data_IF_367548536262
#
_entry.id   IF_367548536262
#
_cell.length_a   1.000
_cell.length_b   1.000
_cell.length_c   1.000
_cell.angle_alpha   90.00
_cell.angle_beta   90.00
_cell.angle_gamma   90.00
#
_symmetry.space_group_name_H-M   'P 1'
#
loop_
_entity.id
_entity.type
_entity.pdbx_description
1 polymer ?
#
# COMPACT_ATOMS: atom_id res chain seq x y z
N UNK A 1 -8.71 -9.83 16.55
CA UNK A 1 -9.11 -11.32 16.07
C UNK A 1 -10.14 -11.38 17.27
N UNK A 2 -11.53 -11.26 16.56
CA UNK A 2 -12.95 -11.95 17.52
C UNK A 2 -12.95 -12.96 17.25
N UNK A 3 -13.50 -13.81 18.23
CA UNK A 3 -13.85 -15.49 18.39
C UNK A 3 -15.48 -15.26 18.73
N UNK A 4 -15.87 -16.17 17.75
CA UNK A 4 -17.87 -16.48 17.83
C UNK A 4 -17.68 -18.02 17.86
N UNK A 5 -18.00 -18.57 18.84
CA UNK A 5 -18.50 -19.82 18.54
C UNK A 5 -20.36 -19.54 18.28
N UNK A 6 -20.41 -20.65 17.05
CA UNK A 6 -21.59 -20.71 16.39
C UNK A 6 -22.35 -22.21 17.42
N UNK A 7 -23.58 -21.99 17.76
CA UNK A 7 -24.59 -22.57 18.09
C UNK A 7 -24.91 -23.66 16.71
N UNK A 8 -24.08 -24.94 16.59
CA UNK A 8 -24.63 -26.25 15.67
C UNK A 8 -25.46 -27.46 16.04
N UNK A 9 -26.19 -28.20 15.33
CA UNK A 9 -26.73 -29.33 15.93
C UNK A 9 -25.87 -29.95 16.43
N UNK A 10 -24.78 -30.24 15.65
CA UNK A 10 -23.20 -31.21 15.89
C UNK A 10 -22.02 -30.76 15.83
N UNK A 11 -21.60 -30.93 16.91
CA UNK A 11 -19.93 -30.30 16.98
C UNK A 11 -19.64 -28.56 17.34
N UNK A 12 -18.70 -28.02 17.79
CA UNK A 12 -18.60 -26.54 18.03
C UNK A 12 -18.02 -25.94 16.61
N UNK A 13 -18.54 -24.87 16.20
CA UNK A 13 -17.99 -24.26 15.43
C UNK A 13 -17.74 -22.56 15.24
N UNK A 14 -16.69 -22.37 15.00
CA UNK A 14 -15.97 -21.22 15.12
C UNK A 14 -15.57 -19.99 14.29
N UNK A 15 -16.23 -18.86 14.51
CA UNK A 15 -16.11 -17.72 13.31
C UNK A 15 -14.54 -17.00 14.18
N UNK A 16 -13.49 -16.82 13.24
CA UNK A 16 -12.42 -15.94 13.35
C UNK A 16 -12.39 -15.18 12.78
N UNK A 17 -12.66 -14.00 13.21
CA UNK A 17 -12.41 -12.76 12.26
C UNK A 17 -11.03 -12.24 13.19
N UNK A 18 -10.22 -11.79 11.37
CA UNK A 18 -9.17 -10.37 12.24
C UNK A 18 -9.83 -9.34 10.70
N UNK A 19 -9.75 -8.28 11.74
CA UNK A 19 -10.03 -7.13 11.01
C UNK A 19 -8.63 -5.82 10.54
N UNK A 20 -8.64 -5.51 9.59
CA UNK A 20 -7.89 -4.51 9.21
C UNK A 20 -8.79 -3.10 8.71
N UNK A 21 -7.65 -1.82 9.30
CA UNK A 21 -8.65 -0.31 8.97
C UNK A 21 -7.81 0.28 8.10
N UNK A 22 -6.11 0.40 8.51
CA UNK A 22 -5.22 1.32 7.85
C UNK A 22 -3.82 0.77 7.70
N UNK A 23 -4.09 -0.46 8.11
CA UNK A 23 -2.48 -1.88 7.95
C UNK A 23 -3.13 -3.15 6.88
N UNK A 24 -2.08 -3.96 6.75
CA UNK A 24 -2.11 -4.86 5.88
C UNK A 24 -2.10 -6.22 7.01
N UNK A 25 -2.81 -7.16 7.11
CA UNK A 25 -1.36 -8.39 8.08
C UNK A 25 -0.32 -9.01 7.04
N UNK A 26 0.67 -9.24 7.99
CA UNK A 26 1.53 -9.84 7.02
C UNK A 26 1.12 -11.07 7.51
N UNK A 27 2.25 -11.78 6.29
CA UNK A 27 1.76 -13.47 5.97
C UNK A 27 2.01 -14.26 7.63
N UNK A 28 3.06 -13.35 8.05
CA UNK A 28 3.44 -14.21 9.80
C UNK A 28 2.02 -13.93 10.64
N UNK A 29 1.73 -12.56 10.73
CA UNK A 29 0.86 -12.68 11.78
C UNK A 29 -1.07 -13.51 11.41
N UNK A 30 -0.74 -13.22 10.18
CA UNK A 30 -2.03 -14.40 9.52
C UNK A 30 -1.76 -16.03 10.50
N UNK A 31 -0.50 -16.33 9.73
CA UNK A 31 0.03 -17.93 10.16
C UNK A 31 0.10 -17.66 11.83
N UNK A 32 0.43 -16.94 12.71
CA UNK A 32 0.43 -16.57 14.08
C UNK A 32 -0.72 -17.03 14.22
N UNK A 33 -2.27 -16.36 13.67
CA UNK A 33 -3.25 -16.40 14.20
C UNK A 33 -4.36 -17.77 14.14
N UNK A 34 -3.71 -18.18 12.73
CA UNK A 34 -4.19 -19.41 12.35
C UNK A 34 -3.77 -20.86 13.20
N UNK A 35 -2.37 -20.97 13.39
CA UNK A 35 -1.70 -21.62 14.62
C UNK A 35 -2.39 -21.69 15.86
N UNK A 36 -2.11 -20.23 16.35
CA UNK A 36 -2.56 -20.40 17.95
C UNK A 36 -4.57 -20.87 18.02
N UNK A 37 -4.95 -20.53 17.29
CA UNK A 37 -6.66 -21.13 17.23
C UNK A 37 -6.43 -22.50 17.04
N UNK A 38 -5.66 -22.97 16.03
CA UNK A 38 -6.68 -24.60 15.52
C UNK A 38 -5.49 -25.67 16.79
N UNK A 39 -4.81 -25.10 17.38
CA UNK A 39 -4.09 -25.62 18.73
C UNK A 39 -5.00 -26.26 19.18
N UNK A 40 -5.94 -24.83 20.15
CA UNK A 40 -7.20 -25.12 20.89
C UNK A 40 -8.55 -25.61 20.64
N UNK A 41 -8.14 -26.37 19.11
CA UNK A 41 -9.60 -26.87 18.62
C UNK A 41 -9.47 -28.30 18.86
N UNK A 42 -10.57 -28.78 19.18
CA UNK A 42 -10.83 -30.13 19.69
C UNK A 42 -10.97 -30.84 18.26
N UNK A 43 -10.81 -32.31 17.88
CA UNK A 43 -10.63 -32.80 16.47
C UNK A 43 -12.70 -32.63 15.98
N UNK A 44 -13.47 -32.42 16.81
CA UNK A 44 -14.83 -32.35 16.47
C UNK A 44 -15.25 -31.00 15.94
N UNK A 45 -14.21 -30.22 16.17
CA UNK A 45 -14.30 -28.49 16.05
C UNK A 45 -14.14 -28.38 14.79
N UNK A 46 -14.81 -27.25 14.34
CA UNK A 46 -14.49 -26.63 12.74
C UNK A 46 -14.11 -25.29 13.28
N UNK A 47 -13.15 -24.47 12.30
CA UNK A 47 -13.30 -22.84 12.49
C UNK A 47 -13.34 -22.41 10.82
N UNK A 48 -13.52 -21.15 10.74
CA UNK A 48 -13.78 -20.58 9.24
C UNK A 48 -12.95 -18.77 9.90
N UNK A 49 -12.33 -18.55 9.06
CA UNK A 49 -11.44 -17.67 9.02
C UNK A 49 -11.67 -16.63 8.34
N UNK A 50 -12.01 -15.42 8.79
CA UNK A 50 -12.39 -14.42 8.19
C UNK A 50 -11.32 -13.10 8.36
N UNK A 51 -11.17 -12.61 6.78
CA UNK A 51 -10.45 -11.30 7.16
C UNK A 51 -10.77 -10.22 6.38
N UNK A 52 -11.41 -9.38 7.47
CA UNK A 52 -11.98 -8.13 6.80
C UNK A 52 -10.92 -6.76 6.37
N UNK A 53 -10.91 -6.20 5.64
CA UNK A 53 -10.32 -5.32 4.81
C UNK A 53 -11.19 -4.15 4.55
N UNK A 54 -11.09 -3.38 5.73
CA UNK A 54 -11.85 -1.88 5.50
C UNK A 54 -11.18 -0.33 5.70
N UNK A 55 -11.66 0.21 5.63
CA UNK A 55 -10.38 1.64 5.62
C UNK A 55 -9.64 1.78 4.37
N UNK A 56 -8.51 2.43 4.56
CA UNK A 56 -7.35 2.18 3.61
C UNK A 56 -7.01 0.90 3.21
N UNK A 57 -6.81 -0.24 4.18
CA UNK A 57 -6.64 -1.42 3.92
C UNK A 57 -6.99 -2.48 2.98
N UNK A 58 -8.34 -1.59 2.72
CA UNK A 58 -8.90 -2.36 1.38
C UNK A 58 -8.34 -2.01 -0.47
N UNK A 59 -7.47 -1.55 -0.17
CA UNK A 59 -6.93 -0.60 -1.86
C UNK A 59 -5.30 -1.04 -1.94
N UNK A 60 -4.92 -1.80 -0.72
CA UNK A 60 -3.42 -2.04 -0.21
C UNK A 60 -3.43 -3.43 -1.27
N UNK A 61 -2.17 -3.91 -1.31
CA UNK A 61 -1.50 -5.19 -1.49
C UNK A 61 -1.88 -6.36 -0.55
N UNK A 62 -2.76 -7.21 -1.37
CA UNK A 62 -2.82 -8.84 -0.04
C UNK A 62 -1.85 -9.37 0.00
N UNK A 63 -1.78 -9.81 1.20
CA UNK A 63 -1.14 -11.47 1.05
C UNK A 63 -1.21 -12.31 0.04
N UNK A 64 -0.30 -12.94 -0.50
CA UNK A 64 -1.09 -14.26 -1.34
C UNK A 64 -1.47 -15.19 -0.67
N UNK A 65 -0.65 -15.07 0.67
CA UNK A 65 -0.60 -16.62 1.59
C UNK A 65 -1.48 -15.49 2.39
N UNK A 66 -2.90 -16.73 2.46
CA UNK A 66 -4.02 -16.28 3.44
C UNK A 66 -3.84 -16.74 5.18
N UNK A 67 -3.60 -18.29 4.50
CA UNK A 67 -3.62 -18.85 5.46
C UNK A 67 -4.74 -19.52 6.21
N UNK A 68 -6.20 -20.04 4.95
CA UNK A 68 -7.19 -19.99 4.73
C UNK A 68 -8.09 -18.95 5.57
N UNK A 69 -7.49 -17.89 5.99
CA UNK A 69 -8.61 -16.24 5.60
C UNK A 69 -8.90 -15.98 4.10
N UNK A 70 -10.59 -16.04 4.38
CA UNK A 70 -11.62 -15.38 3.39
C UNK A 70 -11.72 -14.26 3.60
N UNK A 71 -10.63 -13.66 2.37
CA UNK A 71 -10.94 -11.74 2.15
C UNK A 71 -12.43 -11.82 2.01
N UNK A 72 -12.44 -10.53 3.43
CA UNK A 72 -14.21 -9.69 2.62
C UNK A 72 -13.49 -8.71 2.68
N UNK A 73 -13.69 -7.70 1.39
CA UNK A 73 -13.73 -6.79 1.25
C UNK A 73 -14.46 -5.90 1.50
N UNK A 74 -14.09 -4.29 1.69
CA UNK A 74 -15.40 -3.45 1.72
C UNK A 74 -16.80 -3.40 1.22
N UNK A 75 -16.41 -3.45 -0.32
CA UNK A 75 -17.64 -3.45 -1.09
C UNK A 75 -18.53 -5.25 -0.62
N UNK A 76 -17.61 -6.06 -0.74
CA UNK A 76 -17.99 -7.54 -0.45
C UNK A 76 -18.47 -7.76 0.99
N UNK A 77 -18.43 -6.79 2.02
CA UNK A 77 -18.82 -6.42 3.61
C UNK A 77 -20.09 -5.85 3.31
N UNK A 78 -20.47 -4.41 2.62
CA UNK A 78 -21.59 -3.87 2.64
C UNK A 78 -22.50 -4.86 1.79
N UNK A 79 -22.32 -5.85 0.75
CA UNK A 79 -22.99 -6.57 -0.13
C UNK A 79 -23.46 -7.68 1.02
N UNK A 80 -22.90 -8.18 1.47
CA UNK A 80 -22.89 -9.64 2.59
C UNK A 80 -23.93 -9.07 4.13
N UNK A 81 -23.43 -7.75 4.16
CA UNK A 81 -24.42 -7.76 5.57
C UNK A 81 -25.62 -7.05 4.77
N UNK A 82 -25.59 -5.50 4.50
CA UNK A 82 -26.45 -5.58 4.05
C UNK A 82 -27.34 -5.98 3.37
N UNK A 83 -27.37 -7.41 3.10
CA UNK A 83 -28.67 -8.31 2.41
C UNK A 83 -29.23 -8.78 3.98
N UNK A 84 -28.68 -8.52 4.70
CA UNK A 84 -29.41 -9.42 6.11
C UNK A 84 -30.35 -8.54 6.62
N UNK A 85 -31.87 -8.89 7.12
CA UNK A 85 -32.97 -8.82 7.24
C UNK A 85 -32.77 -8.61 8.48
N UNK A 86 -31.67 -7.56 9.43
CA UNK A 86 -32.11 -7.47 10.63
C UNK A 86 -32.12 -6.13 11.62
N UNK A 87 -33.23 -5.87 11.84
CA UNK A 87 -33.73 -4.91 12.37
C UNK A 87 -33.33 -4.25 14.01
N UNK A 88 -31.84 -4.27 13.96
CA UNK A 88 -30.89 -3.90 14.81
C UNK A 88 -30.29 -2.62 14.44
N UNK A 89 -30.68 -1.72 15.82
CA UNK A 89 -29.58 0.08 15.95
C UNK A 89 -28.47 -0.23 15.54
N UNK A 90 -27.60 -0.87 16.18
CA UNK A 90 -26.41 -1.42 16.06
C UNK A 90 -25.91 -1.72 15.04
N UNK A 91 -26.60 -2.62 14.26
CA UNK A 91 -26.43 -3.33 12.63
C UNK A 91 -26.60 -1.88 11.55
N UNK A 92 -27.98 -1.48 11.50
CA UNK A 92 -28.21 -0.08 11.08
C UNK A 92 -26.60 0.89 10.87
N UNK A 93 -26.54 1.25 11.93
CA UNK A 93 -25.32 2.17 12.20
C UNK A 93 -23.65 1.29 11.95
N UNK A 94 -23.65 0.39 11.83
CA UNK A 94 -22.70 -0.60 11.21
C UNK A 94 -22.62 -0.89 9.20
N UNK A 95 -23.79 -0.98 9.12
CA UNK A 95 -23.74 -0.82 7.58
C UNK A 95 -23.91 0.58 6.96
N UNK A 96 -24.73 2.09 7.92
CA UNK A 96 -24.24 3.03 7.43
C UNK A 96 -22.79 3.27 7.48
N UNK A 97 -22.11 3.44 8.49
CA UNK A 97 -20.62 3.36 8.71
C UNK A 97 -19.83 2.74 7.60
N UNK A 98 -20.19 1.52 6.94
CA UNK A 98 -19.43 0.81 6.00
C UNK A 98 -19.59 1.85 4.57
N UNK A 99 -20.80 2.13 4.07
CA UNK A 99 -21.20 2.87 3.14
C UNK A 99 -20.22 4.07 2.92
N UNK A 100 -20.77 5.13 4.11
CA UNK A 100 -19.69 5.97 4.60
C UNK A 100 -18.21 6.40 4.23
N UNK A 101 -17.71 4.84 4.49
CA UNK A 101 -16.51 4.96 4.08
C UNK A 101 -16.03 4.66 2.46
N UNK A 102 -17.36 3.77 2.06
CA UNK A 102 -17.14 3.52 0.24
C UNK A 102 -17.23 5.14 -0.13
N UNK A 103 -18.04 5.99 0.42
CA UNK A 103 -18.46 7.27 -0.10
C UNK A 103 -17.49 8.17 0.04
N UNK A 104 -16.37 8.20 1.08
CA UNK A 104 -15.17 8.64 1.12
C UNK A 104 -14.09 8.10 0.39
N UNK A 105 -13.76 6.83 0.20
CA UNK A 105 -13.11 6.57 -0.89
C UNK A 105 -13.38 6.95 -2.49
N UNK A 106 -14.29 7.16 -2.87
CA UNK A 106 -14.71 7.59 -4.30
C UNK A 106 -14.68 9.58 -3.76
N UNK A 107 -15.13 9.69 -2.80
CA UNK A 107 -14.89 11.38 -2.76
C UNK A 107 -13.32 11.78 -2.67
N UNK A 108 -12.21 11.26 -2.35
CA UNK A 108 -10.81 11.73 -2.05
C UNK A 108 -10.43 12.72 -2.65
N UNK A 109 -10.51 12.17 -4.53
CA UNK A 109 -9.96 13.37 -4.99
C UNK A 109 -10.65 14.39 -5.36
N UNK A 110 -11.85 14.50 -4.79
CA UNK A 110 -12.96 16.05 -4.99
C UNK A 110 -12.64 16.86 -3.67
N UNK A 111 -12.48 15.94 -3.06
CA UNK A 111 -11.91 16.38 -1.51
C UNK A 111 -10.38 16.90 -1.41
N UNK A 112 -9.48 16.29 -2.11
CA UNK A 112 -8.21 16.96 -2.41
C UNK A 112 -8.24 17.74 -3.50
N UNK A 113 -9.27 18.14 -4.36
CA UNK A 113 -8.81 19.35 -5.06
C UNK A 113 -9.75 20.48 -4.12
N UNK A 114 -10.33 20.44 -3.37
CA UNK A 114 -10.86 21.34 -2.50
C UNK A 114 -10.14 21.59 -1.31
N UNK A 115 -9.06 20.56 -1.00
CA UNK A 115 -8.30 21.33 0.10
C UNK A 115 -7.44 22.45 0.12
N UNK A 116 -7.01 23.23 0.85
CA UNK A 116 -6.38 24.16 1.13
C UNK A 116 -4.97 23.83 0.59
N UNK A 117 -4.53 23.25 1.29
CA UNK A 117 -3.16 22.16 1.40
C UNK A 117 -3.47 20.75 1.48
N UNK A 118 -2.31 19.83 1.16
CA UNK A 118 -2.41 18.28 1.14
C UNK A 118 -2.04 17.76 2.38
N UNK A 119 -1.70 19.06 3.69
CA UNK A 119 -1.44 18.57 4.95
C UNK A 119 -2.48 19.01 5.64
N UNK A 120 -2.87 19.73 5.61
CA UNK A 120 -4.56 20.29 6.30
C UNK A 120 -4.97 19.32 7.16
N UNK A 121 -4.71 18.99 8.61
CA UNK A 121 -5.04 17.80 9.17
C UNK A 121 -6.43 18.59 9.55
N UNK A 122 -7.16 19.33 9.78
CA UNK A 122 -8.70 19.98 10.51
C UNK A 122 -9.22 19.51 9.05
N UNK A 123 -8.98 20.28 7.92
CA UNK A 123 -9.52 19.65 6.81
C UNK A 123 -10.02 17.93 6.44
N UNK A 124 -8.94 17.28 6.41
CA UNK A 124 -9.14 16.06 6.12
C UNK A 124 -9.64 15.16 7.57
N UNK A 125 -9.63 15.50 8.61
CA UNK A 125 -10.69 14.72 10.11
C UNK A 125 -11.92 15.05 9.75
N UNK A 126 -12.13 16.87 9.55
CA UNK A 126 -13.68 16.47 8.75
C UNK A 126 -14.19 15.84 7.80
N UNK A 127 -13.62 15.77 7.21
CA UNK A 127 -13.99 14.74 5.92
C UNK A 127 -13.51 13.27 6.21
N UNK A 128 -13.19 12.88 7.16
CA UNK A 128 -13.54 11.45 7.87
C UNK A 128 -12.04 10.88 7.86
N UNK A 129 -10.98 11.80 7.29
CA UNK A 129 -9.91 10.55 7.27
C UNK A 129 -9.10 10.87 8.87
N UNK A 130 -8.57 10.14 9.33
CA UNK A 130 -7.66 9.96 10.31
C UNK A 130 -5.79 10.53 9.53
N UNK A 131 -5.28 11.65 9.69
CA UNK A 131 -4.17 12.11 9.19
C UNK A 131 -2.86 11.37 9.96
N UNK A 132 -1.70 11.13 8.97
CA UNK A 132 -1.25 11.71 7.96
C UNK A 132 -1.41 10.84 6.67
N UNK A 133 -2.03 9.19 6.98
CA UNK A 133 -1.63 8.31 5.88
C UNK A 133 -3.03 7.97 5.21
N UNK A 134 -3.92 7.74 5.72
CA UNK A 134 -4.93 6.81 4.69
C UNK A 134 -5.50 7.53 4.24
N UNK A 135 -5.64 9.13 3.81
CA UNK A 135 -5.67 9.45 2.46
C UNK A 135 -4.83 9.07 1.16
N UNK A 136 -3.61 9.29 1.52
CA UNK A 136 -2.72 8.86 0.58
C UNK A 136 -2.95 7.42 0.35
N UNK A 137 -3.45 6.58 0.77
CA UNK A 137 -3.72 5.40 -0.02
C UNK A 137 -4.58 5.10 -0.88
N UNK A 138 -5.53 6.22 -0.86
CA UNK A 138 -6.92 6.50 -1.30
C UNK A 138 -6.52 7.31 -2.76
N UNK A 139 -5.51 7.72 -2.60
CA UNK A 139 -5.21 8.97 -3.21
C UNK A 139 -4.33 8.32 -4.51
N UNK A 140 -3.55 7.34 -4.05
CA UNK A 140 -2.95 6.31 -4.31
C UNK A 140 -3.17 5.19 -5.60
N UNK A 141 -4.68 4.59 -4.76
CA UNK A 141 -5.68 3.71 -5.42
C UNK A 141 -6.49 4.78 -6.66
N UNK A 142 -6.24 5.61 -6.73
CA UNK A 142 -6.93 6.52 -7.76
C UNK A 142 -5.89 6.97 -9.03
N UNK A 143 -4.27 6.87 -8.92
CA UNK A 143 -3.42 7.06 -9.27
C UNK A 143 -3.36 6.23 -10.06
N UNK A 144 -3.24 4.74 -9.34
CA UNK A 144 -3.20 3.52 -9.74
C UNK A 144 -3.91 3.51 -11.19
N UNK A 145 -5.03 3.52 -10.53
CA UNK A 145 -6.28 3.45 -12.03
C UNK A 145 -5.41 3.96 -13.39
N UNK A 146 -5.00 4.79 -13.17
CA UNK A 146 -4.54 5.98 -14.44
C UNK A 146 -3.25 5.24 -15.15
N UNK A 147 -2.81 4.11 -14.60
CA UNK A 147 -1.47 3.59 -15.25
C UNK A 147 -1.75 2.82 -16.47
N UNK A 148 -1.29 2.28 -16.91
CA UNK A 148 -1.03 1.38 -18.28
C UNK A 148 -0.83 0.01 -17.77
N UNK A 149 -0.37 -0.02 -16.96
CA UNK A 149 -0.11 -1.61 -16.34
C UNK A 149 -0.28 -1.73 -14.37
N UNK A 150 -1.59 -0.98 -14.14
CA UNK A 150 -2.29 -1.32 -13.18
C UNK A 150 -1.89 -2.22 -11.99
N UNK A 151 -1.59 -3.88 -12.55
CA UNK A 151 -1.37 -4.48 -11.26
C UNK A 151 -0.53 -4.70 -11.15
N UNK A 152 0.71 -4.08 -11.57
CA UNK A 152 2.04 -4.05 -11.02
C UNK A 152 2.57 -2.76 -10.26
N UNK A 153 1.38 -2.27 -9.62
CA UNK A 153 1.91 -1.04 -8.87
C UNK A 153 0.95 -1.55 -7.36
N UNK A 154 1.58 -1.65 -6.50
CA UNK A 154 1.33 -2.02 -5.21
C UNK A 154 1.51 -1.07 -4.15
N UNK A 155 0.02 -0.75 -3.22
CA UNK A 155 0.13 -0.18 -2.41
C UNK A 155 0.60 -0.65 -0.86
N UNK A 156 1.45 -0.18 -0.48
CA UNK A 156 1.91 -0.76 1.17
C UNK A 156 1.31 -0.25 2.15
N UNK A 157 0.79 -0.67 2.73
CA UNK A 157 0.62 0.14 4.24
C UNK A 157 1.41 -0.22 5.54
N UNK A 158 2.46 1.17 5.64
CA UNK A 158 3.13 1.06 6.26
C UNK A 158 2.94 2.04 7.54
N UNK A 159 3.53 1.93 8.98
CA UNK A 159 3.02 2.30 9.82
C UNK A 159 3.63 3.62 10.49
N UNK A 160 4.76 4.21 8.98
CA UNK A 160 5.58 5.48 9.34
C UNK A 160 5.05 6.38 7.84
N UNK A 161 4.96 5.67 6.46
CA UNK A 161 4.96 6.62 5.52
C UNK A 161 4.01 5.90 4.46
N UNK A 162 3.10 6.55 3.76
CA UNK A 162 2.05 5.65 2.70
C UNK A 162 3.44 5.25 1.44
N UNK A 163 3.15 4.14 1.01
CA UNK A 163 4.50 3.82 -0.16
C UNK A 163 3.08 3.20 -0.94
N UNK A 164 3.48 3.32 -2.30
CA UNK A 164 3.18 2.87 -3.79
C UNK A 164 4.51 2.26 -4.51
N UNK A 165 4.77 1.54 -4.32
CA UNK A 165 5.71 0.56 -5.51
C UNK A 165 5.56 -0.11 -7.36
N UNK A 166 6.56 -0.01 -7.74
CA UNK A 166 6.20 -0.89 -8.81
C UNK A 166 7.08 -2.28 -9.00
N UNK A 167 5.95 -3.21 -8.30
CA UNK A 167 6.37 -4.84 -8.17
C UNK A 167 7.31 -4.94 -9.44
N UNK A 168 7.06 -4.64 -10.48
CA UNK A 168 8.34 -5.12 -11.17
C UNK A 168 9.47 -4.10 -11.87
N UNK A 169 9.30 -3.57 -11.19
CA UNK A 169 10.43 -2.50 -11.43
C UNK A 169 11.71 -2.57 -10.65
N UNK A 170 11.47 -3.71 -9.57
CA UNK A 170 12.94 -4.09 -9.00
C UNK A 170 14.05 -4.47 -10.24
N UNK A 171 14.73 -4.31 -10.45
CA UNK A 171 15.91 -4.49 -10.68
C UNK A 171 17.45 -4.69 -10.23
N UNK A 172 18.01 -6.14 -9.66
CA UNK A 172 19.30 -6.17 -9.66
C UNK A 172 20.63 -6.24 -10.09
N UNK A 173 21.15 -5.82 -9.83
CA UNK A 173 22.61 -5.25 -10.55
C UNK A 173 23.89 -5.28 -9.87
N UNK A 174 24.96 -6.54 -10.32
CA UNK A 174 26.44 -6.42 -9.26
C UNK A 174 27.05 -5.42 -10.19
N UNK A 175 27.40 -5.18 -9.33
CA UNK A 175 28.87 -3.76 -9.74
C UNK A 175 29.81 -3.98 -8.64
N UNK A 176 31.03 -4.06 -8.88
CA UNK A 176 32.53 -4.58 -8.04
C UNK A 176 32.06 -5.81 -7.32
N UNK A 177 31.75 -6.85 -7.49
CA UNK A 177 31.08 -8.07 -6.68
C UNK A 177 30.20 -7.98 -5.87
N UNK A 178 29.54 -6.70 -5.64
CA UNK A 178 28.49 -6.44 -4.60
C UNK A 178 27.11 -6.18 -5.77
N UNK A 179 25.92 -6.88 -4.91
CA UNK A 179 24.81 -6.40 -5.58
C UNK A 179 23.71 -5.27 -5.03
N UNK A 180 23.19 -4.31 -5.64
CA UNK A 180 22.28 -3.32 -5.44
C UNK A 180 21.19 -3.86 -6.17
N UNK A 181 20.15 -3.45 -5.53
CA UNK A 181 18.42 -3.62 -6.32
C UNK A 181 17.94 -2.10 -6.22
N UNK A 182 17.91 -1.90 -7.41
CA UNK A 182 16.82 -0.65 -7.62
C UNK A 182 15.61 -1.01 -8.01
N UNK A 183 15.05 0.00 -7.41
CA UNK A 183 13.47 0.17 -7.46
C UNK A 183 12.69 1.29 -7.32
N UNK A 184 11.52 1.30 -7.72
CA UNK A 184 10.47 2.79 -8.31
C UNK A 184 9.58 2.56 -6.89
N UNK A 185 9.02 4.07 -6.52
CA UNK A 185 8.35 4.23 -5.44
C UNK A 185 7.48 5.90 -5.20
N UNK A 186 6.44 5.35 -5.39
CA UNK A 186 6.08 6.79 -4.63
C UNK A 186 5.92 6.91 -3.25
N UNK A 187 6.21 8.38 -2.78
CA UNK A 187 6.07 8.20 -1.27
C UNK A 187 5.44 9.79 -1.06
N UNK A 188 4.42 9.59 -0.84
CA UNK A 188 3.55 11.33 -0.78
C UNK A 188 3.10 11.05 -2.08
N UNK A 189 3.19 12.59 -2.61
CA UNK A 189 2.89 13.36 -4.06
C UNK A 189 4.29 13.21 -4.78
N UNK A 190 5.86 12.30 -4.40
CA UNK A 190 6.87 12.34 -4.89
C UNK A 190 6.76 10.77 -5.45
N UNK A 191 7.52 10.64 -6.41
CA UNK A 191 8.26 9.58 -7.06
C UNK A 191 9.89 9.75 -6.89
N UNK A 192 10.35 8.53 -6.65
CA UNK A 192 11.57 7.70 -6.35
C UNK A 192 11.93 6.81 -6.87
N UNK A 193 13.26 6.79 -7.49
CA UNK A 193 14.08 5.65 -7.69
C UNK A 193 15.00 5.75 -6.47
N UNK A 194 14.91 4.33 -6.14
CA UNK A 194 15.69 4.44 -5.01
C UNK A 194 16.61 2.37 -4.91
N UNK A 195 17.42 2.75 -4.42
CA UNK A 195 18.19 1.28 -3.79
C UNK A 195 18.41 0.84 -2.62
N UNK A 196 18.24 -0.51 -3.20
CA UNK A 196 18.62 -1.92 -1.36
C UNK A 196 20.02 -2.17 -1.89
N UNK A 197 20.05 -2.30 -0.58
CA UNK A 197 21.71 -2.83 -0.49
C UNK A 197 21.37 -3.50 0.57
N UNK A 198 22.59 -4.30 0.95
CA UNK A 198 23.15 -4.99 2.00
C UNK A 198 24.71 -4.47 2.69
N UNK A 199 23.95 -3.83 3.96
CA UNK A 199 25.11 -3.25 4.53
C UNK A 199 26.52 -4.15 5.17
N UNK A 200 26.22 -5.05 5.35
CA UNK A 200 27.34 -5.94 5.34
C UNK A 200 28.74 -6.52 4.25
N UNK A 201 27.87 -5.48 3.19
CA UNK A 201 29.08 -5.65 1.75
C UNK A 201 28.97 -4.74 0.85
N UNK A 202 28.14 -3.52 1.23
CA UNK A 202 28.37 -2.28 0.79
C UNK A 202 28.60 -1.25 1.54
N UNK A 203 29.50 -0.63 1.71
CA UNK A 203 30.09 0.24 2.16
C UNK A 203 29.42 2.19 2.17
N UNK A 204 29.68 3.01 3.00
CA UNK A 204 29.09 4.11 2.28
C UNK A 204 29.87 4.87 0.67
N UNK A 205 31.43 4.80 0.52
CA UNK A 205 31.38 5.35 -0.35
C UNK A 205 31.42 4.37 -2.15
N UNK A 206 31.16 2.84 -1.86
CA UNK A 206 30.47 2.20 -2.90
C UNK A 206 28.80 2.38 -3.18
N UNK A 207 28.44 2.87 -1.85
CA UNK A 207 26.74 3.16 -2.27
C UNK A 207 26.84 4.77 -3.29
N UNK A 208 27.92 5.86 -2.80
CA UNK A 208 27.84 7.31 -3.38
C UNK A 208 28.73 6.87 -4.80
N UNK A 209 29.55 6.13 -5.07
CA UNK A 209 29.74 5.79 -6.30
C UNK A 209 28.56 5.26 -6.98
N UNK A 210 27.77 4.39 -7.07
CA UNK A 210 26.62 3.73 -7.47
C UNK A 210 25.61 4.44 -7.26
N UNK A 211 25.13 5.75 -6.42
CA UNK A 211 24.48 6.70 -6.28
C UNK A 211 24.30 8.05 -8.09
N UNK A 212 26.24 8.45 -7.96
CA UNK A 212 26.44 9.44 -8.78
C UNK A 212 26.61 8.72 -10.27
N UNK A 213 26.38 7.36 -10.74
CA UNK A 213 26.34 6.75 -11.87
C UNK A 213 24.62 6.82 -12.36
N UNK A 214 24.22 6.57 -11.25
CA UNK A 214 22.87 6.31 -11.57
C UNK A 214 22.38 7.77 -11.83
N UNK A 215 22.26 9.01 -11.01
CA UNK A 215 22.23 10.59 -10.89
C UNK A 215 22.34 10.76 -12.04
N UNK A 216 23.60 10.71 -12.96
CA UNK A 216 23.93 11.18 -14.36
C UNK A 216 23.39 10.21 -15.47
N UNK A 217 22.60 8.95 -15.33
CA UNK A 217 21.82 8.46 -16.26
C UNK A 217 20.44 9.16 -16.07
N UNK A 218 19.87 9.74 -14.58
CA UNK A 218 18.56 10.60 -13.93
C UNK A 218 18.67 11.72 -15.17
N UNK A 219 19.87 12.65 -15.14
CA UNK A 219 20.24 13.86 -15.26
C UNK A 219 20.10 14.31 -16.77
N UNK A 220 20.66 12.83 -17.45
CA UNK A 220 20.94 13.29 -19.06
C UNK A 220 19.57 13.10 -19.72
N UNK A 221 18.48 12.13 -18.71
CA UNK A 221 17.29 11.62 -19.88
C UNK A 221 16.24 11.64 -19.01
N UNK A 222 15.95 12.49 -18.35
CA UNK A 222 15.20 13.06 -17.39
C UNK A 222 14.20 15.03 -17.42
N UNK A 223 12.84 15.36 -17.60
CA UNK A 223 12.42 16.09 -17.23
C UNK A 223 13.16 16.99 -16.74
N UNK A 224 12.85 18.42 -16.61
CA UNK A 224 13.20 19.56 -15.23
C UNK A 224 12.95 19.93 -14.06
N UNK A 225 12.23 18.45 -13.80
CA UNK A 225 11.27 18.27 -12.43
C UNK A 225 12.40 17.33 -11.59
N UNK A 226 13.42 16.87 -12.12
CA UNK A 226 14.43 15.67 -11.63
C UNK A 226 15.09 16.63 -10.70
N UNK A 227 14.85 15.85 -9.48
CA UNK A 227 15.95 16.49 -8.31
C UNK A 227 16.86 14.96 -7.82
N UNK A 228 18.18 15.22 -7.43
CA UNK A 228 19.62 14.50 -6.61
C UNK A 228 19.41 14.26 -5.11
N UNK A 229 18.80 13.17 -4.30
CA UNK A 229 18.38 13.42 -3.33
C UNK A 229 19.90 13.49 -1.88
N UNK A 230 19.33 13.64 -0.96
CA UNK A 230 20.72 13.70 0.01
C UNK A 230 21.92 12.44 0.05
N UNK A 231 22.80 12.38 0.49
CA UNK A 231 23.63 10.93 0.18
C UNK A 231 23.80 10.48 1.68
N UNK A 232 22.26 10.10 1.83
CA UNK A 232 21.76 9.07 3.55
C UNK A 232 23.00 7.65 3.16
N UNK A 233 23.29 6.79 3.70
CA UNK A 233 23.82 5.67 4.08
C UNK A 233 22.81 4.66 4.93
N UNK A 234 21.96 3.95 4.55
CA UNK A 234 21.22 2.91 4.31
C UNK A 234 20.66 1.93 3.78
N UNK A 235 19.87 0.52 4.69
CA UNK A 235 19.68 -0.69 4.07
C UNK A 235 18.72 -0.04 2.39
N UNK A 236 18.09 0.57 2.16
CA UNK A 236 17.19 1.50 1.49
C UNK A 236 17.43 3.06 1.57
N UNK A 237 17.56 3.88 0.18
CA UNK A 237 18.67 4.68 -0.07
C UNK A 237 17.44 5.19 -1.31
N UNK A 238 17.24 6.57 -1.16
CA UNK A 238 16.90 6.95 -2.25
C UNK A 238 18.20 7.73 -2.76
N UNK A 239 17.93 7.81 -4.45
CA UNK A 239 18.62 8.14 -5.04
C UNK A 239 18.54 9.67 -5.79
N UNK A 240 17.46 9.57 -6.31
CA UNK A 240 16.96 10.47 -6.80
C UNK A 240 14.95 11.10 -6.85
N UNK A 241 14.46 11.89 -7.19
CA UNK A 241 13.36 12.36 -6.72
C UNK A 241 12.49 13.01 -8.03
N UNK A 242 11.34 12.59 -8.18
CA UNK A 242 10.50 13.75 -8.96
C UNK A 242 9.00 13.88 -7.92
N UNK A 243 9.30 15.18 -7.82
CA UNK A 243 8.21 16.09 -7.08
C UNK A 243 7.18 16.15 -7.97
N UNK A 244 5.51 15.73 -7.53
CA UNK A 244 4.20 16.28 -8.47
C UNK A 244 3.70 17.27 -7.37
N UNK A 245 2.28 17.49 -7.53
CA UNK A 245 1.49 18.38 -6.47
C UNK A 245 0.17 17.58 -6.67
N UNK A 246 -0.22 16.63 -5.88
CA UNK A 246 -1.53 15.99 -6.16
C UNK A 246 -2.80 17.23 -6.15
N UNK A 247 -2.30 18.28 -5.71
CA UNK A 247 -3.28 19.25 -5.50
C UNK A 247 -3.57 20.33 -6.58
N UNK A 248 -2.78 20.07 -7.42
CA UNK A 248 -2.90 20.94 -8.73
C UNK A 248 -2.73 20.05 -10.14
N UNK A 249 -1.96 18.94 -9.94
CA UNK A 249 -2.00 18.09 -11.35
C UNK A 249 -3.12 17.06 -11.51
N UNK A 250 -3.55 16.87 -12.54
CA UNK A 250 -3.87 15.89 -12.93
C UNK A 250 -3.39 14.54 -13.18
N UNK A 251 -4.45 13.46 -12.41
CA UNK A 251 -3.80 12.39 -11.67
C UNK A 251 -2.94 11.35 -12.97
N UNK A 252 -3.94 11.70 -14.27
CA UNK A 252 -3.96 11.15 -15.60
C UNK A 252 -2.67 11.39 -16.27
N UNK A 253 -2.26 13.17 -16.19
CA UNK A 253 -0.94 13.35 -16.35
C UNK A 253 0.19 12.99 -15.57
N UNK A 254 -0.18 12.77 -14.30
CA UNK A 254 0.72 12.44 -13.46
C UNK A 254 0.98 10.68 -13.42
N UNK A 255 0.36 9.52 -13.72
CA UNK A 255 0.93 8.60 -14.41
C UNK A 255 1.55 8.41 -15.62
N UNK A 256 1.03 9.47 -16.99
CA UNK A 256 1.62 9.83 -17.84
C UNK A 256 2.97 9.87 -18.06
N UNK A 257 3.71 11.32 -17.14
CA UNK A 257 4.81 11.16 -16.93
C UNK A 257 5.27 10.77 -16.20
N UNK A 258 4.92 9.84 -15.18
CA UNK A 258 5.95 8.57 -14.40
C UNK A 258 6.24 7.48 -15.29
N UNK A 259 5.03 7.24 -16.05
CA UNK A 259 5.53 6.12 -17.22
C UNK A 259 6.50 6.53 -18.62
N UNK A 260 6.40 7.57 -18.37
CA UNK A 260 7.66 8.20 -19.47
C UNK A 260 8.55 8.51 -18.94
N UNK A 261 8.72 8.67 -17.55
CA UNK A 261 10.07 9.04 -16.33
C UNK A 261 10.89 7.69 -16.65
N UNK A 262 10.36 6.24 -16.18
CA UNK A 262 10.27 5.30 -16.22
C UNK A 262 10.77 4.29 -17.17
N UNK A 263 9.88 4.84 -17.98
CA UNK A 263 10.41 4.20 -19.96
C UNK A 263 11.96 4.45 -20.36
N UNK A 264 11.84 5.94 -19.91
CA UNK A 264 13.32 6.35 -20.19
C UNK A 264 14.85 6.04 -19.60
N UNK A 265 14.22 5.64 -18.25
CA UNK A 265 15.66 5.86 -17.24
C UNK A 265 15.68 4.12 -16.83
N UNK A 266 14.44 3.35 -16.57
CA UNK A 266 14.98 2.30 -16.07
C UNK A 266 15.47 1.04 -16.66
N UNK A 267 15.02 1.17 -18.34
CA UNK A 267 16.13 0.11 -19.20
C UNK A 267 17.58 0.26 -18.85
N UNK A 268 18.20 1.78 -19.37
CA UNK A 268 19.44 2.42 -18.73
C UNK A 268 20.07 1.88 -17.57
N UNK A 269 19.20 2.17 -16.54
CA UNK A 269 19.68 1.35 -15.31
C UNK A 269 20.78 -0.45 -15.29
N UNK A 270 20.31 -0.72 -16.72
CA UNK A 270 20.97 -2.40 -16.38
C UNK A 270 22.07 -1.91 -17.11
N UNK A 271 22.91 -0.97 -17.85
CA UNK A 271 24.32 -0.35 -17.76
C UNK A 271 25.02 0.15 -17.22
N UNK A 272 24.67 0.21 -15.67
CA UNK A 272 25.21 0.70 -14.03
C UNK A 272 25.95 -0.46 -13.85
#
# INVERSE_FOLDING_TARGET
>A
MVEIELKANTGKRYLVIEMKVDSIPTKEQLKGIFEKFNRKLDESSQAYYLLFLLGSSHVCKFPKDTHGFNVITLDKAIDILGSLNIDERLFREWIDSLKREKEKKHNAVNYLKSSPNLWDRAYWKEHGYRTPLPYFYYLYNELKQNFTKIKEWDIYSGNNNPVMNWEKGWLAKTYLSKEYRFYWEFNYETLYLKVEINKQNVSRDDLLTIKEKVRKICRSNSTPRWEGTRNSYGTYSSICKWPFSFTKEDFREIAKETEAIISRIHPLLNSV
#
